data_IF_629780491934
#
_entry.id   IF_629780491934
#
_cell.length_a   1.000
_cell.length_b   1.000
_cell.length_c   1.000
_cell.angle_alpha   90.00
_cell.angle_beta   90.00
_cell.angle_gamma   90.00
#
_symmetry.space_group_name_H-M   'P 1'
#
loop_
_entity.id
_entity.type
_entity.pdbx_description
1 polymer ?
#
# COMPACT_ATOMS: atom_id res chain seq x y z
N UNK A 1 14.40 -35.34 65.37
CA UNK A 1 14.05 -34.78 63.80
C UNK A 1 13.01 -35.23 63.75
N UNK A 2 12.06 -34.27 63.40
CA UNK A 2 10.16 -34.59 63.12
C UNK A 2 10.05 -34.48 61.40
N UNK A 3 10.14 -35.10 60.66
CA UNK A 3 9.09 -35.25 59.56
C UNK A 3 8.15 -34.57 59.98
N UNK A 4 7.44 -33.21 59.23
CA UNK A 4 5.71 -32.98 59.30
C UNK A 4 5.81 -33.27 57.47
N UNK A 5 4.94 -34.35 57.17
CA UNK A 5 4.35 -34.23 55.90
C UNK A 5 3.30 -33.10 55.38
N UNK A 6 4.30 -32.63 54.25
CA UNK A 6 3.05 -31.94 53.69
C UNK A 6 1.46 -31.90 53.96
N UNK A 7 0.73 -31.42 53.96
CA UNK A 7 -0.44 -32.14 54.17
C UNK A 7 -1.45 -31.81 52.87
N UNK A 8 -1.95 -32.00 51.80
CA UNK A 8 -3.16 -31.47 50.81
C UNK A 8 -3.83 -30.41 50.68
N UNK A 9 -3.68 -30.05 52.40
CA UNK A 9 -4.62 -28.34 52.64
C UNK A 9 -3.49 -27.48 52.80
N UNK A 10 -2.13 -27.86 53.31
CA UNK A 10 -0.94 -26.91 52.91
C UNK A 10 -0.84 -26.86 51.47
N UNK A 11 -0.87 -27.77 51.16
CA UNK A 11 -0.21 -27.76 48.70
C UNK A 11 -1.76 -26.64 48.40
N UNK A 12 -2.88 -27.06 49.01
CA UNK A 12 -4.32 -25.98 48.43
C UNK A 12 -3.58 -24.75 48.84
N UNK A 13 -3.29 -24.12 50.15
CA UNK A 13 -2.91 -23.09 50.58
C UNK A 13 -2.22 -22.37 50.19
N UNK A 14 -1.16 -22.52 49.68
CA UNK A 14 -0.16 -22.39 49.20
C UNK A 14 0.16 -22.25 47.62
N UNK A 15 -1.22 -22.71 47.12
CA UNK A 15 -1.86 -22.34 45.76
C UNK A 15 -3.35 -20.67 45.47
N UNK A 16 -3.92 -20.48 46.92
CA UNK A 16 -4.82 -19.92 46.69
C UNK A 16 -4.12 -18.40 47.43
N UNK A 17 -2.41 -18.08 47.40
CA UNK A 17 -1.62 -16.75 47.87
C UNK A 17 -0.93 -16.06 46.73
N UNK A 18 -1.72 -16.13 45.31
CA UNK A 18 -1.18 -14.91 44.36
C UNK A 18 -1.99 -14.07 44.87
N UNK A 19 -2.86 -13.70 45.79
CA UNK A 19 -3.37 -11.93 45.95
C UNK A 19 -2.44 -11.28 46.11
N UNK A 20 -2.26 -10.73 45.39
CA UNK A 20 -1.50 -9.48 45.15
C UNK A 20 -2.03 -8.56 46.48
N UNK A 21 -1.20 -7.76 47.62
CA UNK A 21 -1.73 -7.32 48.35
C UNK A 21 -2.56 -5.64 48.15
N UNK A 22 -3.02 -5.34 48.59
CA UNK A 22 -4.26 -3.95 48.05
C UNK A 22 -2.89 -2.75 48.22
N UNK A 23 -1.95 -2.81 48.72
CA UNK A 23 -0.80 -1.94 48.74
C UNK A 23 0.55 -2.58 47.82
N UNK A 24 -0.10 -3.22 47.08
CA UNK A 24 0.66 -3.23 45.72
C UNK A 24 2.49 -1.89 45.23
N UNK A 25 3.21 -1.99 45.36
CA UNK A 25 3.96 -0.67 45.17
C UNK A 25 3.72 -0.17 44.01
N UNK A 26 3.00 1.07 44.00
CA UNK A 26 2.90 1.39 42.90
C UNK A 26 1.60 2.00 42.66
N UNK A 27 -0.05 2.14 43.10
CA UNK A 27 -0.74 2.35 43.58
C UNK A 27 -1.80 2.76 41.83
N UNK A 28 -2.26 3.87 41.98
CA UNK A 28 -2.57 4.52 40.56
C UNK A 28 -1.87 4.76 39.30
N UNK A 29 -0.52 4.79 39.91
CA UNK A 29 0.68 5.17 38.66
C UNK A 29 0.68 3.98 37.88
N UNK A 30 0.89 2.77 38.58
CA UNK A 30 1.09 1.71 37.76
C UNK A 30 -0.43 1.03 37.07
N UNK A 31 -1.07 1.13 38.09
CA UNK A 31 -2.86 0.92 37.06
C UNK A 31 -2.86 1.90 35.65
N UNK A 32 -2.47 3.04 35.65
CA UNK A 32 -2.22 3.70 34.29
C UNK A 32 -0.86 3.00 33.64
N UNK A 33 -0.01 3.03 34.05
CA UNK A 33 1.02 2.44 33.12
C UNK A 33 0.76 1.45 32.35
N UNK A 34 0.10 0.44 33.34
CA UNK A 34 -0.89 -1.15 32.77
C UNK A 34 -1.78 -0.35 31.62
N UNK A 35 -2.85 0.03 32.58
CA UNK A 35 -3.76 0.68 31.37
C UNK A 35 -3.36 1.19 30.02
N UNK A 36 -1.84 1.80 29.73
CA UNK A 36 -1.41 2.15 28.70
C UNK A 36 -0.30 1.32 28.23
N UNK A 37 0.02 0.37 28.97
CA UNK A 37 0.57 -0.60 28.35
C UNK A 37 -0.28 -1.77 27.32
N UNK A 38 -1.43 -2.06 27.73
CA UNK A 38 -2.37 -2.95 27.53
C UNK A 38 -3.39 -2.08 25.82
N UNK A 39 -3.40 -0.90 26.61
CA UNK A 39 -4.04 0.10 25.29
C UNK A 39 -2.78 0.12 24.12
N UNK A 40 -1.70 -0.20 24.04
CA UNK A 40 -1.07 0.67 22.85
C UNK A 40 -0.45 -1.02 22.30
N UNK A 41 -0.32 -2.44 23.18
CA UNK A 41 -0.43 -3.69 22.85
C UNK A 41 -1.66 -3.78 21.85
N UNK A 42 -2.74 -3.58 22.51
CA UNK A 42 -3.96 -3.73 21.63
C UNK A 42 -3.89 -2.95 20.33
N UNK A 43 -3.50 -1.94 20.19
CA UNK A 43 -3.51 -0.79 19.06
C UNK A 43 -2.30 -1.50 18.11
N UNK A 44 -1.55 -1.82 18.70
CA UNK A 44 0.23 -2.77 18.09
C UNK A 44 -0.30 -4.08 17.09
N UNK A 45 -1.47 -5.37 18.13
CA UNK A 45 -1.78 -5.64 17.13
C UNK A 45 -3.02 -5.23 16.06
N UNK A 46 -3.83 -4.35 16.11
CA UNK A 46 -4.68 -3.90 15.41
C UNK A 46 -3.83 -3.04 14.43
N UNK A 47 -2.99 -2.60 14.42
CA UNK A 47 -2.00 -2.18 13.23
C UNK A 47 -1.62 -3.04 12.65
N UNK A 48 -1.11 -4.67 12.80
CA UNK A 48 -0.56 -5.33 12.56
C UNK A 48 -2.01 -6.12 11.89
N UNK A 49 -2.88 -6.54 12.39
CA UNK A 49 -3.74 -7.31 11.43
C UNK A 49 -4.66 -6.74 10.44
N UNK A 50 -4.97 -5.47 10.78
CA UNK A 50 -6.01 -4.10 10.00
C UNK A 50 -5.20 -4.09 8.21
N UNK A 51 -3.78 -3.99 8.05
CA UNK A 51 -3.30 -3.96 6.87
C UNK A 51 -3.42 -5.28 6.78
N UNK A 52 -3.49 -6.24 6.72
CA UNK A 52 -3.93 -8.01 6.25
C UNK A 52 -5.08 -8.20 5.97
N UNK A 53 -6.40 -7.27 6.37
CA UNK A 53 -7.77 -7.40 5.64
C UNK A 53 -7.50 -5.73 5.17
N UNK A 54 -7.35 -4.94 4.70
CA UNK A 54 -7.70 -4.06 4.65
C UNK A 54 -6.46 -3.89 3.06
N UNK A 55 -5.69 -4.44 3.24
CA UNK A 55 -4.63 -4.24 2.06
C UNK A 55 -5.16 -4.76 1.04
N UNK A 56 -5.80 -3.68 0.28
CA UNK A 56 -6.91 -4.06 -1.19
C UNK A 56 -5.88 -3.20 -1.96
N UNK A 57 -5.36 -4.38 -2.51
CA UNK A 57 -4.46 -4.49 -3.88
C UNK A 57 -3.57 -2.66 -4.03
N UNK A 58 -2.19 -2.80 -4.08
CA UNK A 58 -1.08 -2.17 -4.18
C UNK A 58 -1.80 -1.28 -5.23
N UNK A 59 -1.49 -0.15 -5.63
CA UNK A 59 -2.19 0.30 -6.79
C UNK A 59 -1.22 0.14 -8.07
N UNK A 60 -1.90 -0.67 -9.13
CA UNK A 60 -1.18 -1.57 -10.10
C UNK A 60 -0.14 -0.47 -10.74
N UNK A 61 1.14 -0.59 -10.62
CA UNK A 61 2.80 0.10 -10.98
C UNK A 61 1.72 0.60 -12.20
N UNK A 62 2.08 2.14 -12.52
CA UNK A 62 1.89 2.78 -13.62
C UNK A 62 1.99 1.75 -14.71
N UNK A 63 1.53 2.04 -15.93
CA UNK A 63 1.18 1.28 -16.99
C UNK A 63 2.70 2.04 -18.41
N UNK A 64 3.78 0.66 -18.30
CA UNK A 64 4.78 0.79 -19.29
C UNK A 64 4.00 1.78 -20.39
N UNK A 65 4.90 2.45 -21.35
CA UNK A 65 4.44 3.21 -22.33
C UNK A 65 4.13 2.05 -23.81
N UNK A 66 4.78 1.09 -23.79
CA UNK A 66 4.75 0.17 -24.29
C UNK A 66 3.26 -1.07 -24.00
N UNK A 67 2.56 -1.20 -23.12
CA UNK A 67 1.72 -1.12 -22.41
C UNK A 67 0.50 -0.75 -22.61
N UNK A 68 0.81 0.89 -22.53
CA UNK A 68 -0.34 2.06 -23.47
C UNK A 68 -0.52 1.81 -24.66
N UNK A 69 0.43 1.36 -25.70
CA UNK A 69 0.55 1.79 -26.68
C UNK A 69 -0.52 -0.07 -27.03
N UNK A 70 0.41 -0.81 -26.79
CA UNK A 70 -0.57 -2.74 -27.04
C UNK A 70 -1.74 -2.30 -26.56
N UNK A 71 -2.62 -1.57 -25.64
CA UNK A 71 -3.92 -1.56 -25.75
C UNK A 71 -4.51 -0.54 -26.82
N UNK A 72 -3.85 -0.05 -27.63
CA UNK A 72 -4.59 0.93 -28.63
C UNK A 72 -4.30 0.56 -29.84
N UNK A 73 -3.69 -1.06 -30.45
CA UNK A 73 -3.44 -1.48 -30.99
C UNK A 73 -4.82 -2.49 -32.13
N UNK A 74 -6.00 -2.44 -30.87
CA UNK A 74 -7.23 -2.97 -31.45
C UNK A 74 -8.18 -2.03 -31.79
N UNK A 75 -7.95 -0.47 -31.79
CA UNK A 75 -8.84 0.54 -31.69
C UNK A 75 -8.77 1.04 -33.33
N UNK A 76 -10.63 1.81 -33.86
CA UNK A 76 -10.06 2.23 -35.29
C UNK A 76 -8.87 3.30 -35.26
N UNK A 77 -8.22 3.43 -36.46
CA UNK A 77 -7.10 4.83 -36.67
C UNK A 77 -6.94 5.81 -36.27
N UNK A 78 -8.28 6.20 -36.17
CA UNK A 78 -8.32 8.03 -35.89
C UNK A 78 -8.27 7.65 -34.02
N UNK A 79 -8.87 6.88 -33.43
CA UNK A 79 -9.11 6.65 -31.95
C UNK A 79 -7.30 6.27 -31.64
N UNK A 80 -6.77 5.94 -32.50
CA UNK A 80 -5.56 4.95 -31.87
C UNK A 80 -4.71 6.50 -32.31
N UNK A 81 -4.61 7.01 -32.83
CA UNK A 81 -4.08 8.01 -33.36
C UNK A 81 -4.16 9.21 -32.47
N UNK A 82 -5.20 9.61 -31.75
CA UNK A 82 -5.88 10.36 -30.82
C UNK A 82 -5.48 9.39 -29.04
N UNK A 83 -5.18 8.66 -29.16
CA UNK A 83 -4.57 7.81 -27.94
C UNK A 83 -3.08 7.67 -27.99
N UNK A 84 -2.51 7.43 -28.98
CA UNK A 84 -0.74 7.89 -28.98
C UNK A 84 -0.45 9.22 -28.67
N UNK A 85 -1.31 10.39 -29.33
CA UNK A 85 -1.05 11.63 -29.21
C UNK A 85 -1.21 11.99 -27.87
N UNK A 86 -2.23 11.54 -26.54
CA UNK A 86 -2.52 11.55 -25.23
C UNK A 86 -1.18 10.99 -24.60
N UNK A 87 -0.58 9.53 -24.94
CA UNK A 87 0.69 8.97 -24.60
C UNK A 87 1.88 9.83 -24.66
N UNK A 88 1.93 10.46 -26.07
CA UNK A 88 3.33 11.27 -26.40
C UNK A 88 3.11 12.21 -25.28
N UNK A 89 2.18 13.42 -25.19
CA UNK A 89 1.47 14.70 -24.47
C UNK A 89 2.43 14.43 -22.52
N UNK A 90 2.11 13.21 -22.21
CA UNK A 90 2.26 12.67 -20.97
C UNK A 90 3.74 12.15 -21.06
N UNK A 91 4.55 12.07 -21.64
CA UNK A 91 5.76 11.95 -21.61
C UNK A 91 6.90 13.01 -22.57
N UNK A 92 6.69 14.29 -23.32
CA UNK A 92 7.37 14.89 -23.64
C UNK A 92 6.06 16.23 -24.54
N UNK A 93 5.64 16.64 -24.15
CA UNK A 93 4.79 17.68 -24.27
C UNK A 93 5.22 18.74 -25.34
N UNK A 94 6.18 18.87 -25.33
CA UNK A 94 7.19 19.44 -26.81
C UNK A 94 7.31 18.95 -27.94
N UNK A 95 7.01 17.86 -27.89
CA UNK A 95 6.89 17.02 -29.12
C UNK A 95 5.91 16.35 -29.32
N UNK A 96 4.66 16.47 -28.54
CA UNK A 96 3.51 16.47 -28.85
C UNK A 96 2.65 17.51 -29.51
N UNK A 97 3.23 18.79 -28.91
CA UNK A 97 3.10 20.01 -30.06
C UNK A 97 3.27 20.15 -31.40
N UNK A 98 4.26 19.59 -31.79
CA UNK A 98 4.71 19.52 -33.48
C UNK A 98 3.40 18.54 -33.88
N UNK A 99 3.14 17.70 -33.54
CA UNK A 99 2.08 17.00 -34.05
C UNK A 99 0.47 17.22 -33.76
N UNK A 100 0.27 18.00 -32.81
CA UNK A 100 -0.97 19.14 -32.47
C UNK A 100 -0.88 20.21 -33.38
N UNK A 101 -0.19 20.84 -33.90
CA UNK A 101 -0.38 21.70 -35.20
C UNK A 101 -0.84 21.24 -35.96
N UNK A 102 0.26 19.92 -36.37
CA UNK A 102 -0.25 18.78 -37.81
C UNK A 102 -2.24 18.67 -37.85
N UNK A 103 -2.65 18.25 -36.33
CA UNK A 103 -3.95 18.11 -36.89
C UNK A 103 -4.72 19.45 -36.68
N UNK A 104 -4.40 20.67 -36.38
CA UNK A 104 -5.26 22.06 -36.56
C UNK A 104 -4.81 22.22 -37.97
N UNK A 105 -4.06 21.51 -39.09
CA UNK A 105 -3.73 21.92 -40.24
C UNK A 105 -5.34 21.18 -40.95
N UNK A 106 -5.66 21.52 -42.12
CA UNK A 106 -6.65 21.09 -42.70
C UNK A 106 -6.21 20.06 -43.97
N UNK A 107 -6.00 18.71 -43.28
CA UNK A 107 -4.89 17.49 -43.33
C UNK A 107 -5.57 16.26 -43.51
N UNK A 108 -4.72 15.15 -43.57
CA UNK A 108 -4.70 13.87 -43.39
C UNK A 108 -4.43 13.97 -41.52
N UNK A 109 -4.51 12.91 -40.88
CA UNK A 109 -4.32 13.01 -39.48
C UNK A 109 -2.78 12.64 -39.43
N UNK A 110 -1.90 12.29 -38.42
CA UNK A 110 -0.68 12.82 -38.37
C UNK A 110 -0.89 10.65 -38.09
N UNK A 111 0.79 10.32 -38.89
CA UNK A 111 0.75 9.06 -39.11
C UNK A 111 1.10 8.25 -37.57
N UNK A 112 0.46 7.68 -37.64
CA UNK A 112 0.54 6.32 -35.88
C UNK A 112 1.80 6.08 -35.93
N UNK A 113 2.62 5.31 -37.31
CA UNK A 113 3.30 4.19 -37.40
C UNK A 113 4.65 6.42 -36.71
N UNK A 114 4.90 7.03 -37.14
CA UNK A 114 5.67 8.48 -36.84
C UNK A 114 5.20 8.42 -34.98
N UNK A 115 4.08 8.63 -34.83
CA UNK A 115 3.61 8.61 -33.45
C UNK A 115 4.71 7.73 -32.32
N UNK A 116 4.50 6.18 -32.73
CA UNK A 116 5.42 5.34 -32.36
C UNK A 116 6.41 5.69 -31.92
N UNK A 117 7.08 5.82 -33.25
CA UNK A 117 8.46 6.04 -33.25
C UNK A 117 8.90 6.87 -32.13
N UNK A 118 7.86 8.12 -32.27
CA UNK A 118 8.73 9.09 -31.50
C UNK A 118 8.33 8.64 -29.92
N UNK A 119 7.70 8.32 -29.19
CA UNK A 119 7.43 7.21 -28.05
C UNK A 119 8.31 6.72 -27.47
N UNK A 120 8.79 5.58 -28.65
CA UNK A 120 9.72 4.50 -28.73
C UNK A 120 11.00 5.55 -28.29
N UNK A 121 11.57 6.60 -29.21
CA UNK A 121 12.55 7.31 -28.90
C UNK A 121 12.88 7.85 -27.50
N UNK A 122 11.34 8.15 -26.57
CA UNK A 122 11.77 8.80 -25.78
C UNK A 122 12.27 7.58 -24.35
N UNK A 123 11.39 6.34 -25.09
CA UNK A 123 11.72 5.38 -23.87
C UNK A 123 13.17 4.55 -23.97
N UNK A 124 13.91 4.94 -24.95
CA UNK A 124 15.32 4.74 -25.33
C UNK A 124 16.44 5.59 -24.53
N UNK A 125 16.13 6.72 -24.20
CA UNK A 125 16.75 8.24 -24.13
C UNK A 125 16.99 8.00 -22.69
#
# INVERSE_FOLDING_TARGET
>A
MSERGLTRDDMIAAMQDIRLPAEAPGGLIADLAVAIGLGLLVALLFSAVLPLVTRRQQPPRPPTAEESMGRLDGLPEDMRVIGLLHILRSHDPARAREFTEELYRKGPLPDAERLVASIRGISNA
#
